data_IF_660852460179
#
_entry.id   IF_660852460179
#
_cell.length_a   1.000
_cell.length_b   1.000
_cell.length_c   1.000
_cell.angle_alpha   90.00
_cell.angle_beta   90.00
_cell.angle_gamma   90.00
#
_symmetry.space_group_name_H-M   'P 1'
#
loop_
_entity.id
_entity.type
_entity.pdbx_description
1 polymer ?
#
# COMPACT_ATOMS: atom_id res chain seq x y z
N UNK A 1 -3.83 28.96 9.92
CA UNK A 1 -5.27 28.70 9.14
C UNK A 1 -4.88 27.31 8.07
N UNK A 2 -5.99 26.35 8.31
CA UNK A 2 -5.49 25.08 7.41
C UNK A 2 -6.59 25.60 5.99
N UNK A 3 -6.00 25.33 4.96
CA UNK A 3 -6.54 26.08 3.77
C UNK A 3 -7.41 24.85 3.90
N UNK A 4 -8.58 25.27 3.23
CA UNK A 4 -9.67 24.36 3.10
C UNK A 4 -8.82 23.11 2.28
N UNK A 5 -9.46 22.52 2.54
CA UNK A 5 -8.98 20.95 1.89
C UNK A 5 -9.22 20.96 -0.18
N UNK A 6 -8.40 20.93 -0.90
CA UNK A 6 -8.80 21.05 -2.35
C UNK A 6 -9.59 20.18 -2.84
N UNK A 7 -9.68 18.71 -2.51
CA UNK A 7 -10.29 17.64 -2.93
C UNK A 7 -11.12 17.46 -3.17
N UNK A 8 -12.33 17.87 -2.42
CA UNK A 8 -13.63 17.42 -2.51
C UNK A 8 -14.53 17.74 -4.18
N UNK A 9 -13.55 17.46 -5.19
CA UNK A 9 -13.85 17.40 -6.37
C UNK A 9 -12.80 17.10 -7.36
N UNK A 10 -13.53 15.60 -7.66
CA UNK A 10 -12.57 14.72 -8.67
C UNK A 10 -12.04 15.91 -9.57
N UNK A 11 -12.82 16.72 -10.09
CA UNK A 11 -12.72 17.88 -11.25
C UNK A 11 -12.25 19.13 -11.02
N UNK A 12 -11.31 19.44 -12.08
CA UNK A 12 -10.55 20.51 -11.57
C UNK A 12 -10.23 21.45 -12.84
N UNK A 13 -11.17 22.21 -13.48
CA UNK A 13 -11.28 23.46 -14.71
C UNK A 13 -10.29 24.50 -14.34
N UNK A 14 -8.98 25.02 -15.27
CA UNK A 14 -8.13 25.80 -15.31
C UNK A 14 -7.77 25.76 -16.83
N UNK A 15 -6.29 26.41 -16.78
CA UNK A 15 -5.26 26.14 -17.75
C UNK A 15 -3.95 25.01 -18.03
N UNK A 16 -3.99 24.30 -19.07
CA UNK A 16 -2.47 24.00 -19.00
C UNK A 16 -1.84 24.64 -19.80
N UNK A 17 -0.56 24.86 -19.38
CA UNK A 17 0.74 25.46 -20.37
C UNK A 17 1.50 23.57 -20.77
N UNK A 18 1.51 23.78 -22.07
CA UNK A 18 1.96 22.83 -23.07
C UNK A 18 3.50 23.77 -23.62
N UNK A 19 4.61 23.09 -23.40
CA UNK A 19 6.16 23.21 -23.45
C UNK A 19 5.87 23.39 -25.06
N UNK A 20 7.16 24.44 -25.33
CA UNK A 20 7.19 24.61 -27.04
C UNK A 20 5.79 25.05 -27.61
N UNK A 21 4.67 24.98 -27.04
CA UNK A 21 3.41 25.61 -28.23
C UNK A 21 3.30 27.30 -28.10
N UNK A 22 3.18 27.93 -29.25
CA UNK A 22 3.13 29.53 -29.65
C UNK A 22 1.35 29.48 -29.21
N UNK A 23 0.39 28.96 -28.62
CA UNK A 23 -0.79 28.93 -28.44
C UNK A 23 -1.21 30.05 -27.14
N UNK A 24 0.49 30.24 -25.87
CA UNK A 24 0.14 30.32 -25.12
C UNK A 24 -0.87 29.33 -24.23
N UNK A 25 -1.34 29.37 -22.78
CA UNK A 25 -2.14 28.48 -21.99
C UNK A 25 -3.55 28.13 -22.32
N UNK A 26 -3.65 26.79 -22.92
CA UNK A 26 -5.30 26.25 -22.91
C UNK A 26 -6.30 25.76 -22.00
N UNK A 27 -7.46 26.26 -22.17
CA UNK A 27 -8.12 25.59 -21.39
C UNK A 27 -8.27 24.05 -21.02
N UNK A 28 -8.21 23.23 -20.01
CA UNK A 28 -8.56 22.40 -19.31
C UNK A 28 -9.28 21.34 -18.54
N UNK A 29 -9.73 20.96 -18.37
CA UNK A 29 -10.33 20.21 -17.75
C UNK A 29 -9.44 18.66 -16.94
N UNK A 30 -9.03 19.18 -15.69
CA UNK A 30 -8.26 17.68 -15.37
C UNK A 30 -9.39 16.81 -14.17
N UNK A 31 -8.86 15.77 -14.28
CA UNK A 31 -9.41 14.61 -13.64
C UNK A 31 -8.86 13.92 -12.59
N UNK A 32 -8.38 13.86 -11.35
CA UNK A 32 -8.04 12.78 -10.71
C UNK A 32 -8.86 12.45 -9.80
N UNK A 33 -9.08 10.84 -10.94
CA UNK A 33 -10.20 9.77 -10.29
C UNK A 33 -9.30 8.56 -9.33
N UNK A 34 -9.24 8.41 -8.09
CA UNK A 34 -8.46 7.48 -7.72
C UNK A 34 -8.73 5.94 -8.12
N UNK A 35 -9.54 5.34 -8.93
CA UNK A 35 -9.43 4.41 -9.74
C UNK A 35 -8.85 4.47 -11.11
N UNK A 36 -9.38 5.76 -11.71
CA UNK A 36 -9.38 5.60 -13.14
C UNK A 36 -7.90 6.65 -13.45
N UNK A 37 -7.34 6.65 -12.70
CA UNK A 37 -5.82 7.79 -12.80
C UNK A 37 -5.88 9.14 -12.92
N UNK A 38 -4.92 9.79 -13.64
CA UNK A 38 -4.70 11.39 -13.89
C UNK A 38 -5.21 11.34 -15.41
N UNK A 39 -6.56 11.83 -15.64
CA UNK A 39 -6.73 12.57 -17.10
C UNK A 39 -6.77 14.12 -17.01
N UNK A 40 -6.24 14.83 -18.37
CA UNK A 40 -6.21 15.94 -18.42
C UNK A 40 -7.19 16.33 -20.18
N UNK A 41 -8.33 16.63 -20.19
CA UNK A 41 -9.01 17.11 -21.16
C UNK A 41 -8.47 18.49 -22.02
N UNK A 42 -8.32 18.58 -23.22
CA UNK A 42 -7.91 20.05 -23.39
C UNK A 42 -9.08 19.75 -24.48
N UNK A 43 -10.13 20.69 -24.68
CA UNK A 43 -10.96 21.21 -25.87
C UNK A 43 -10.14 21.61 -26.83
N UNK A 44 -9.89 21.39 -28.30
CA UNK A 44 -9.56 21.88 -29.11
C UNK A 44 -10.72 22.35 -30.33
N UNK A 45 -10.80 23.55 -31.35
CA UNK A 45 -11.61 24.00 -32.32
C UNK A 45 -10.55 24.18 -33.22
N UNK A 46 -11.43 24.49 -34.85
CA UNK A 46 -10.06 23.96 -35.91
C UNK A 46 -9.99 25.42 -36.48
N UNK A 47 -10.62 26.54 -35.85
CA UNK A 47 -10.21 28.14 -35.90
C UNK A 47 -9.04 28.60 -35.31
N UNK A 48 -8.18 27.32 -34.66
CA UNK A 48 -6.74 27.69 -33.94
C UNK A 48 -6.03 26.60 -34.83
N UNK A 49 -5.38 27.41 -36.18
CA UNK A 49 -3.64 26.74 -36.34
C UNK A 49 -4.23 25.15 -36.63
N UNK A 50 -5.13 24.78 -37.79
CA UNK A 50 -5.26 23.33 -37.79
C UNK A 50 -4.39 23.04 -39.08
N UNK A 51 -3.70 23.64 -39.75
CA UNK A 51 -2.76 23.66 -41.35
C UNK A 51 -1.57 22.36 -40.34
N UNK A 52 -1.24 22.45 -39.34
CA UNK A 52 -0.03 21.47 -39.01
C UNK A 52 -0.41 20.27 -37.96
N UNK A 53 -2.29 20.18 -37.86
CA UNK A 53 -2.98 19.09 -36.85
C UNK A 53 -3.06 17.69 -37.31
N UNK A 54 -3.31 18.04 -38.36
CA UNK A 54 -4.14 16.69 -39.05
C UNK A 54 -2.81 15.46 -40.10
N UNK A 55 -1.54 16.71 -39.51
CA UNK A 55 -0.44 15.79 -39.93
C UNK A 55 0.66 14.79 -39.15
N UNK A 56 0.18 15.60 -38.09
CA UNK A 56 0.95 14.58 -36.48
C UNK A 56 0.33 15.56 -35.40
N UNK A 57 -0.51 15.14 -34.28
CA UNK A 57 -0.83 15.96 -33.11
C UNK A 57 0.54 16.13 -32.50
N UNK A 58 1.14 17.12 -32.12
CA UNK A 58 2.52 17.19 -30.98
C UNK A 58 2.45 16.18 -30.49
N UNK A 59 3.60 15.51 -30.51
CA UNK A 59 3.52 14.42 -29.35
C UNK A 59 3.58 15.11 -28.40
N UNK A 60 2.70 14.34 -27.47
CA UNK A 60 2.27 14.88 -25.74
C UNK A 60 3.68 14.39 -25.02
N UNK A 61 4.21 15.93 -24.51
CA UNK A 61 4.60 16.23 -23.61
C UNK A 61 5.19 14.99 -22.72
N UNK A 62 6.08 14.86 -22.17
CA UNK A 62 6.14 14.26 -21.08
C UNK A 62 5.29 14.86 -19.49
N UNK A 63 5.93 16.24 -19.98
CA UNK A 63 5.34 17.09 -18.50
C UNK A 63 4.59 18.04 -19.22
N UNK A 64 3.01 18.40 -17.83
CA UNK A 64 2.31 19.13 -17.87
C UNK A 64 1.94 20.17 -16.90
N UNK A 65 2.10 21.59 -17.28
CA UNK A 65 1.64 22.33 -15.78
C UNK A 65 0.29 22.96 -16.14
N UNK A 66 -0.33 23.06 -14.68
CA UNK A 66 -1.89 23.11 -14.94
C UNK A 66 -1.80 24.45 -13.64
N UNK A 67 -2.76 24.95 -14.20
CA UNK A 67 -3.16 25.89 -12.93
C UNK A 67 -4.24 26.47 -12.89
N UNK A 68 -5.08 26.68 -12.08
CA UNK A 68 -6.42 27.14 -11.27
C UNK A 68 -6.47 28.02 -10.17
N UNK A 69 -7.65 27.96 -10.08
CA UNK A 69 -7.61 29.38 -8.63
C UNK A 69 -7.48 28.59 -7.26
N UNK A 70 -7.39 27.16 -7.15
CA UNK A 70 -6.52 26.49 -6.12
C UNK A 70 -5.29 26.21 -6.39
N UNK A 71 -4.06 26.68 -7.17
CA UNK A 71 -2.75 26.86 -7.64
C UNK A 71 -2.73 25.45 -8.59
N UNK A 72 -0.83 25.30 -8.58
CA UNK A 72 -0.41 24.75 -9.86
C UNK A 72 -0.79 23.08 -9.47
N UNK A 73 -0.41 22.68 -10.52
CA UNK A 73 -0.23 21.04 -11.14
C UNK A 73 1.06 20.95 -11.85
N UNK A 74 1.68 19.79 -11.43
CA UNK A 74 2.91 19.26 -12.38
C UNK A 74 2.29 18.29 -12.90
N UNK A 75 2.55 17.37 -13.92
CA UNK A 75 1.74 16.25 -14.63
C UNK A 75 2.82 15.29 -15.11
N UNK A 76 3.31 14.59 -14.60
CA UNK A 76 4.28 13.68 -15.38
C UNK A 76 4.21 12.42 -15.92
N UNK A 77 5.14 11.69 -16.73
CA UNK A 77 5.15 10.62 -17.62
C UNK A 77 3.31 11.07 -18.63
N UNK A 78 3.35 11.91 -19.28
CA UNK A 78 1.88 12.38 -19.78
C UNK A 78 2.18 11.36 -21.26
N UNK A 79 1.02 10.93 -21.65
CA UNK A 79 0.73 9.82 -22.89
C UNK A 79 -0.59 10.30 -23.16
N UNK A 80 -0.68 10.33 -24.88
CA UNK A 80 -2.30 10.73 -25.06
C UNK A 80 -2.90 9.34 -25.05
N UNK A 81 -3.99 9.28 -24.53
CA UNK A 81 -4.98 8.27 -24.00
C UNK A 81 -5.77 8.54 -25.49
N UNK A 82 -6.92 9.62 -25.77
CA UNK A 82 -8.15 9.73 -26.87
C UNK A 82 -8.00 11.12 -27.75
N UNK A 83 -7.99 11.00 -29.10
CA UNK A 83 -8.53 12.49 -29.25
C UNK A 83 -10.36 11.90 -29.99
N UNK A 84 -11.17 12.71 -29.82
CA UNK A 84 -12.47 12.59 -30.14
C UNK A 84 -12.69 13.85 -30.86
N UNK A 85 -13.59 13.98 -32.18
CA UNK A 85 -13.73 15.13 -32.76
C UNK A 85 -14.91 14.85 -33.37
N UNK A 86 -16.18 15.87 -32.99
CA UNK A 86 -17.41 15.91 -33.68
C UNK A 86 -17.15 16.27 -35.08
N UNK A 87 -17.63 15.32 -36.68
CA UNK A 87 -16.83 16.08 -37.75
C UNK A 87 -17.83 16.89 -38.18
N UNK A 88 -19.50 17.43 -37.67
CA UNK A 88 -20.19 18.54 -38.08
C UNK A 88 -19.45 19.94 -37.32
N UNK A 89 -19.37 19.62 -36.19
CA UNK A 89 -18.81 21.06 -35.79
C UNK A 89 -17.55 21.34 -35.52
N UNK A 90 -16.64 19.81 -36.41
CA UNK A 90 -15.10 20.27 -35.96
C UNK A 90 -14.90 20.60 -34.74
N UNK A 91 -15.19 20.94 -33.65
CA UNK A 91 -14.88 20.77 -32.18
C UNK A 91 -14.57 19.08 -31.39
N UNK A 92 -13.27 19.25 -31.14
CA UNK A 92 -12.92 18.32 -30.51
C UNK A 92 -12.37 18.04 -29.08
N UNK A 93 -11.55 17.18 -28.44
CA UNK A 93 -11.07 16.85 -27.02
C UNK A 93 -10.26 16.25 -27.24
N UNK A 94 -9.10 16.33 -27.00
CA UNK A 94 -7.89 15.36 -26.58
C UNK A 94 -7.52 15.34 -24.99
N UNK A 95 -7.68 13.74 -24.99
CA UNK A 95 -7.41 13.51 -23.74
C UNK A 95 -5.97 12.59 -23.46
N UNK A 96 -5.43 13.29 -22.33
CA UNK A 96 -3.55 13.15 -22.10
C UNK A 96 -4.32 12.49 -20.78
N UNK A 97 -3.38 11.03 -20.32
CA UNK A 97 -3.34 10.62 -18.74
C UNK A 97 -2.12 10.86 -18.70
N UNK A 98 -1.81 11.48 -17.55
CA UNK A 98 -0.68 11.39 -16.87
C UNK A 98 -0.66 10.06 -15.61
N UNK A 99 1.34 9.71 -15.26
CA UNK A 99 1.40 8.79 -14.20
C UNK A 99 1.00 9.04 -12.44
N UNK A 100 1.74 10.48 -13.02
CA UNK A 100 1.29 11.00 -11.67
C UNK A 100 1.29 12.71 -12.02
N UNK A 101 0.74 13.41 -11.03
CA UNK A 101 0.89 15.02 -10.51
C UNK A 101 1.56 15.39 -9.36
N UNK A 102 2.12 16.12 -9.06
CA UNK A 102 2.26 17.04 -7.76
C UNK A 102 2.45 18.38 -7.73
N UNK A 103 1.42 18.77 -6.95
CA UNK A 103 1.28 20.02 -6.09
C UNK A 103 2.24 21.03 -6.28
N UNK A 104 1.75 22.28 -6.52
CA UNK A 104 2.48 23.36 -6.86
C UNK A 104 3.47 24.23 -7.91
N UNK A 105 3.20 25.27 -8.02
CA UNK A 105 3.59 26.44 -9.46
C UNK A 105 4.96 26.35 -9.76
N UNK A 106 5.63 26.05 -8.94
CA UNK A 106 7.48 25.64 -9.18
C UNK A 106 8.03 24.36 -9.61
N UNK A 107 7.16 23.20 -10.26
CA UNK A 107 8.04 21.92 -10.08
C UNK A 107 8.25 21.97 -11.42
N UNK A 108 9.51 21.83 -11.63
CA UNK A 108 9.92 21.20 -13.14
C UNK A 108 10.50 20.21 -13.34
N UNK A 109 10.41 19.84 -14.93
CA UNK A 109 10.88 18.22 -14.96
C UNK A 109 12.34 17.49 -14.08
N UNK A 110 13.23 18.31 -13.46
CA UNK A 110 14.14 18.21 -12.73
C UNK A 110 13.51 17.64 -11.15
N UNK A 111 12.49 18.58 -10.94
CA UNK A 111 11.94 17.86 -9.27
C UNK A 111 11.80 16.83 -8.83
N UNK A 112 10.85 15.93 -9.89
CA UNK A 112 10.55 14.68 -9.63
C UNK A 112 11.46 13.79 -10.01
N UNK A 113 12.61 13.61 -10.64
CA UNK A 113 13.76 13.15 -10.72
C UNK A 113 14.52 13.26 -9.04
N UNK A 114 14.85 13.98 -8.79
CA UNK A 114 15.75 14.84 -7.37
C UNK A 114 14.60 14.99 -6.51
N UNK A 115 14.17 13.65 -6.14
CA UNK A 115 13.50 13.74 -4.74
C UNK A 115 14.82 13.12 -3.87
N UNK A 116 14.50 13.74 -2.39
CA UNK A 116 15.33 13.24 -1.28
C UNK A 116 14.23 13.36 0.19
N UNK A 117 13.16 13.00 -0.35
CA UNK A 117 12.23 12.60 1.16
C UNK A 117 10.76 12.49 0.73
N UNK A 118 10.14 11.19 0.70
CA UNK A 118 8.76 11.00 1.00
C UNK A 118 8.03 10.87 2.30
N UNK A 119 7.11 11.37 2.26
CA UNK A 119 6.33 10.88 3.27
C UNK A 119 5.43 10.03 2.94
N UNK A 120 4.24 9.40 3.61
CA UNK A 120 3.38 8.34 3.50
C UNK A 120 2.42 8.35 4.52
N UNK A 121 1.06 8.74 4.55
CA UNK A 121 -0.24 8.50 5.41
C UNK A 121 -1.05 7.11 5.19
N UNK A 122 -0.59 5.84 6.08
CA UNK A 122 -1.08 3.99 5.98
C UNK A 122 -1.89 4.52 6.74
N UNK A 123 -2.77 3.33 6.49
CA UNK A 123 -4.17 3.07 7.61
C UNK A 123 -3.31 1.73 8.69
N UNK A 124 -3.79 1.94 9.97
CA UNK A 124 -3.51 1.17 10.87
C UNK A 124 -1.89 1.53 11.76
N UNK A 125 -1.57 2.43 10.80
CA UNK A 125 0.20 2.29 10.88
C UNK A 125 0.35 2.49 12.40
N UNK A 126 -0.21 3.59 12.90
CA UNK A 126 -0.45 4.14 14.43
C UNK A 126 -0.75 3.33 15.19
N UNK A 127 -2.35 2.47 15.36
CA UNK A 127 -2.42 1.30 15.73
C UNK A 127 -1.22 0.31 16.04
N UNK A 128 -0.43 0.02 14.85
CA UNK A 128 0.71 -1.17 14.85
C UNK A 128 1.79 -1.18 15.71
N UNK A 129 1.88 0.44 15.65
CA UNK A 129 2.98 0.99 16.55
C UNK A 129 2.40 0.96 18.08
N UNK A 130 1.20 0.76 18.61
CA UNK A 130 0.74 0.98 19.72
C UNK A 130 1.21 2.10 20.47
N UNK A 131 1.14 3.59 20.27
CA UNK A 131 2.10 4.38 20.41
C UNK A 131 1.18 5.39 21.45
N UNK A 132 1.53 5.35 22.58
CA UNK A 132 0.19 6.38 23.61
C UNK A 132 1.09 7.58 23.18
N UNK A 133 0.98 8.24 22.61
CA UNK A 133 1.17 9.61 22.19
C UNK A 133 0.55 10.91 22.87
N UNK A 134 -1.03 10.53 23.59
CA UNK A 134 -2.20 11.73 24.36
C UNK A 134 -2.37 10.69 25.71
N UNK A 135 -2.16 11.35 26.94
CA UNK A 135 -2.27 10.87 28.04
C UNK A 135 -2.98 12.00 28.55
N UNK A 136 -4.21 11.34 29.13
CA UNK A 136 -5.43 12.16 29.67
C UNK A 136 -4.98 12.19 31.48
N UNK A 137 -5.07 13.16 32.51
CA UNK A 137 -5.02 13.00 33.71
C UNK A 137 -6.75 13.44 33.79
N UNK A 138 -7.60 13.24 34.32
CA UNK A 138 -8.48 13.80 35.48
C UNK A 138 -8.39 14.09 36.67
N UNK A 139 -8.64 15.43 37.08
CA UNK A 139 -8.71 15.09 38.34
C UNK A 139 -10.10 15.47 38.91
N UNK A 140 -10.57 14.87 40.05
CA UNK A 140 -12.14 14.39 40.34
C UNK A 140 -11.90 15.68 41.81
N UNK A 141 -13.43 16.27 41.99
CA UNK A 141 -13.57 16.97 42.84
C UNK A 141 -13.76 16.67 44.32
N UNK A 142 -14.47 17.02 45.43
CA UNK A 142 -14.58 16.49 46.32
C UNK A 142 -15.92 15.40 46.63
N UNK A 143 -16.54 16.02 45.57
CA UNK A 143 -17.74 15.09 45.22
C UNK A 143 -17.78 13.80 44.31
N UNK A 144 -16.36 13.60 43.64
CA UNK A 144 -16.13 12.94 42.57
C UNK A 144 -16.79 13.28 41.16
N UNK A 145 -16.89 14.81 41.06
CA UNK A 145 -17.32 15.09 39.86
C UNK A 145 -15.52 15.44 39.20
N UNK A 146 -15.43 15.46 38.11
CA UNK A 146 -14.62 15.84 37.29
C UNK A 146 -14.57 17.38 37.25
N UNK A 147 -13.52 17.77 38.13
CA UNK A 147 -13.48 19.39 38.10
C UNK A 147 -12.28 19.32 36.63
N UNK A 148 -11.59 19.10 36.49
CA UNK A 148 -10.36 19.36 35.21
C UNK A 148 -9.92 17.95 34.51
N UNK A 149 -10.11 18.47 33.38
CA UNK A 149 -9.34 17.22 32.49
C UNK A 149 -8.20 18.12 31.90
N UNK A 150 -6.77 17.53 31.86
CA UNK A 150 -5.77 17.61 31.41
C UNK A 150 -5.01 16.90 30.42
N UNK A 151 -4.82 17.15 28.58
CA UNK A 151 -4.79 16.65 27.69
C UNK A 151 -3.31 16.65 27.51
N UNK A 152 -2.35 15.48 27.67
CA UNK A 152 -0.45 15.78 27.43
C UNK A 152 -0.46 15.38 26.14
N UNK A 153 0.04 15.73 24.66
CA UNK A 153 0.38 14.97 23.62
C UNK A 153 1.91 15.09 24.15
N UNK A 154 2.73 13.92 23.69
CA UNK A 154 4.13 13.74 23.97
C UNK A 154 4.65 13.26 22.22
N UNK A 155 5.47 13.95 21.76
CA UNK A 155 6.14 13.87 20.55
C UNK A 155 6.74 12.25 21.15
N UNK A 156 6.80 11.20 20.61
CA UNK A 156 7.88 10.50 20.79
C UNK A 156 8.25 10.11 19.85
N UNK A 157 9.73 9.33 20.18
CA UNK A 157 10.85 8.98 19.68
C UNK A 157 10.47 8.37 17.96
N UNK A 158 10.95 8.74 16.85
CA UNK A 158 10.47 8.01 15.78
C UNK A 158 11.22 6.66 15.64
N UNK A 159 11.09 5.81 14.84
CA UNK A 159 11.17 4.25 14.57
C UNK A 159 12.14 4.77 13.03
N UNK A 160 13.67 4.12 13.25
CA UNK A 160 14.71 4.31 11.93
C UNK A 160 15.10 3.12 11.34
N UNK A 161 15.08 2.82 10.52
CA UNK A 161 15.62 1.53 9.42
C UNK A 161 16.27 1.83 8.09
N UNK A 162 17.17 1.40 7.81
CA UNK A 162 18.56 1.63 7.13
C UNK A 162 18.17 0.48 5.94
N UNK A 163 17.85 0.87 4.46
CA UNK A 163 18.41 0.08 3.67
C UNK A 163 19.05 0.80 2.47
N UNK A 164 20.70 0.11 2.53
CA UNK A 164 21.32 1.05 1.97
C UNK A 164 21.89 2.17 1.57
N UNK A 165 21.69 3.55 0.96
CA UNK A 165 21.36 4.82 0.87
C UNK A 165 19.90 5.37 0.96
N UNK A 166 19.30 4.74 1.34
CA UNK A 166 17.72 5.24 2.05
C UNK A 166 17.62 4.38 3.27
N UNK A 167 16.97 5.69 3.79
CA UNK A 167 16.99 5.90 5.71
C UNK A 167 15.03 5.60 5.53
N UNK A 168 14.99 5.21 6.24
CA UNK A 168 13.33 4.69 6.26
C UNK A 168 13.07 5.57 7.79
N UNK A 169 12.13 6.09 8.20
CA UNK A 169 11.48 6.53 9.72
C UNK A 169 9.72 6.25 9.61
N UNK A 170 9.41 5.89 10.56
CA UNK A 170 8.03 5.83 11.46
C UNK A 170 8.13 7.13 12.11
N UNK A 171 7.53 7.90 11.97
CA UNK A 171 7.22 8.87 12.88
C UNK A 171 5.58 9.52 13.36
N UNK A 172 5.37 9.39 14.89
CA UNK A 172 4.61 9.83 15.43
C UNK A 172 3.90 11.12 15.21
N UNK A 173 2.76 11.50 14.79
CA UNK A 173 2.25 12.73 14.81
C UNK A 173 0.58 12.77 15.23
N UNK A 174 0.81 13.99 15.33
CA UNK A 174 -0.75 14.34 15.98
C UNK A 174 -1.34 15.66 15.08
N UNK A 175 -2.32 15.66 14.80
CA UNK A 175 -3.40 16.79 13.98
C UNK A 175 -4.06 17.36 15.18
N UNK A 176 -3.90 18.62 15.24
CA UNK A 176 -5.13 19.72 16.09
C UNK A 176 -5.46 20.07 15.05
N UNK A 177 -6.84 19.99 15.65
CA UNK A 177 -8.61 20.27 14.81
C UNK A 177 -9.08 21.18 16.12
N UNK A 178 -8.99 22.57 16.01
CA UNK A 178 -10.09 23.03 16.75
C UNK A 178 -9.88 23.03 18.57
N UNK A 179 -8.76 22.76 18.82
CA UNK A 179 -8.48 22.69 20.44
C UNK A 179 -9.42 21.55 20.97
N UNK A 180 -10.14 20.89 20.51
CA UNK A 180 -11.17 19.92 20.86
C UNK A 180 -10.75 18.37 21.05
N UNK A 181 -10.26 18.54 19.65
CA UNK A 181 -10.10 17.03 19.32
C UNK A 181 -8.95 16.55 18.32
N UNK A 182 -7.73 15.97 18.96
CA UNK A 182 -6.78 15.75 18.37
C UNK A 182 -6.38 14.45 18.21
N UNK A 183 -6.94 13.94 16.86
CA UNK A 183 -6.27 12.31 16.12
C UNK A 183 -4.89 11.93 16.28
N UNK A 184 -4.19 11.12 16.84
CA UNK A 184 -2.92 10.71 16.73
C UNK A 184 -2.76 9.83 15.59
N UNK A 185 -2.02 10.09 14.62
CA UNK A 185 -1.55 9.41 13.14
C UNK A 185 -0.25 9.13 13.39
N UNK A 186 0.41 8.53 12.64
CA UNK A 186 1.98 8.45 12.29
C UNK A 186 1.89 8.49 10.61
N UNK A 187 3.14 8.91 10.63
CA UNK A 187 3.23 8.62 9.10
C UNK A 187 4.60 7.91 8.63
N UNK A 188 4.94 7.36 7.55
CA UNK A 188 6.01 6.28 7.28
C UNK A 188 6.93 7.69 6.18
N UNK A 189 8.40 7.99 5.78
CA UNK A 189 9.24 8.63 5.74
C UNK A 189 10.24 7.68 5.18
N UNK A 190 10.93 8.30 3.67
CA UNK A 190 12.01 7.79 3.37
C UNK A 190 12.70 9.24 2.76
N UNK A 191 13.83 9.21 3.35
CA UNK A 191 15.03 10.04 2.59
C UNK A 191 16.67 9.35 2.31
N UNK A 192 16.65 10.06 1.24
CA UNK A 192 18.20 10.02 0.62
C UNK A 192 18.97 10.84 0.71
N UNK A 193 20.30 10.79 1.00
CA UNK A 193 21.70 11.70 0.88
C UNK A 193 21.58 12.62 0.06
N UNK A 194 21.28 11.56 -1.11
CA UNK A 194 21.49 12.02 -2.63
C UNK A 194 20.26 11.71 -3.11
N UNK A 195 19.42 12.81 -4.04
CA UNK A 195 18.45 12.89 -5.15
C UNK A 195 18.39 11.98 -6.14
N UNK A 196 17.09 10.98 -5.55
CA UNK A 196 16.65 9.85 -6.63
C UNK A 196 15.29 10.02 -7.01
N UNK A 197 14.79 9.07 -8.01
CA UNK A 197 13.39 9.39 -8.95
C UNK A 197 12.28 9.57 -7.08
N UNK A 198 11.75 9.75 -7.48
CA UNK A 198 10.50 9.66 -6.49
C UNK A 198 10.06 7.88 -6.20
N UNK A 199 9.99 7.36 -7.43
CA UNK A 199 9.53 5.62 -8.01
C UNK A 199 10.55 4.75 -6.75
N UNK A 200 11.69 5.14 -6.60
CA UNK A 200 12.56 4.36 -5.70
C UNK A 200 12.62 4.38 -4.32
N UNK A 201 11.71 5.75 -3.75
CA UNK A 201 11.23 5.33 -2.23
C UNK A 201 10.42 4.40 -2.10
N UNK A 202 9.12 4.32 -2.92
CA UNK A 202 7.97 3.28 -2.57
C UNK A 202 8.44 1.64 -2.26
N UNK A 203 9.44 1.36 -2.41
CA UNK A 203 9.56 -0.15 -2.41
C UNK A 203 9.54 -0.59 -0.63
N UNK A 204 10.11 0.53 0.43
CA UNK A 204 10.12 0.53 1.59
C UNK A 204 8.62 0.73 1.99
N UNK A 205 8.45 1.96 1.75
CA UNK A 205 6.71 2.02 1.85
C UNK A 205 5.86 0.99 2.16
N UNK A 206 6.12 0.30 0.48
CA UNK A 206 4.90 -1.27 0.10
C UNK A 206 5.57 -2.46 1.51
N UNK A 207 6.61 -2.06 1.57
CA UNK A 207 7.36 -3.31 2.58
C UNK A 207 6.31 -2.57 3.74
N UNK A 208 6.54 -1.62 4.25
CA UNK A 208 5.73 -1.36 6.16
C UNK A 208 4.23 -1.57 5.58
N UNK A 209 3.47 -1.16 4.32
CA UNK A 209 2.28 -1.34 3.89
C UNK A 209 1.57 -3.03 3.82
N UNK A 210 2.17 -3.46 3.21
CA UNK A 210 2.69 -5.12 3.90
C UNK A 210 2.27 -5.68 4.73
N UNK A 211 3.66 -5.16 5.53
CA UNK A 211 3.90 -5.82 7.29
C UNK A 211 2.32 -5.13 7.98
N UNK A 212 2.17 -3.91 8.32
CA UNK A 212 0.82 -3.83 8.90
C UNK A 212 -0.54 -5.05 8.72
N UNK A 213 -0.33 -4.72 7.15
CA UNK A 213 -1.42 -5.90 6.29
C UNK A 213 -1.33 -7.15 7.23
N UNK A 214 0.04 -7.47 7.03
CA UNK A 214 0.53 -9.00 7.25
C UNK A 214 -0.33 -9.17 9.14
N UNK A 215 0.07 -8.30 9.92
CA UNK A 215 0.27 -8.22 11.35
C UNK A 215 -0.91 -8.47 11.69
N UNK A 216 -2.22 -7.71 10.89
CA UNK A 216 -3.20 -7.24 11.73
C UNK A 216 -4.50 -8.00 10.62
N UNK A 217 -3.85 -8.77 9.59
CA UNK A 217 -4.36 -9.40 8.40
C UNK A 217 -5.51 -8.66 7.84
N UNK A 218 -5.42 -7.77 7.71
CA UNK A 218 -6.37 -6.72 6.64
C UNK A 218 -5.86 -5.78 5.84
N UNK A 219 -6.38 -5.65 4.94
CA UNK A 219 -6.07 -4.66 3.95
C UNK A 219 -5.28 -2.64 4.51
N UNK A 220 -4.65 -2.75 4.46
CA UNK A 220 -3.57 -1.72 4.95
C UNK A 220 -3.33 -0.63 3.69
N UNK A 221 -3.79 0.64 3.75
CA UNK A 221 -4.08 1.46 2.24
C UNK A 221 -3.17 3.00 2.74
N UNK A 222 -2.67 3.45 1.56
CA UNK A 222 -2.08 4.81 1.39
C UNK A 222 -3.05 5.50 1.81
N UNK A 223 -3.38 7.02 2.45
CA UNK A 223 -4.33 7.52 2.68
C UNK A 223 -3.70 9.09 1.60
N UNK A 224 -2.18 9.11 1.70
CA UNK A 224 -1.50 10.43 1.16
C UNK A 224 -0.72 10.18 1.05
N UNK A 225 0.48 10.68 -0.07
CA UNK A 225 1.61 10.81 -0.19
C UNK A 225 2.15 12.47 -0.48
N UNK A 226 3.20 12.66 0.17
CA UNK A 226 4.20 14.02 -0.34
C UNK A 226 5.56 13.69 -0.13
N UNK A 227 5.93 14.36 -1.30
CA UNK A 227 7.77 14.53 -1.60
C UNK A 227 8.59 15.58 -1.36
N UNK A 228 9.04 15.91 -1.10
CA UNK A 228 10.53 17.40 -1.33
C UNK A 228 11.77 17.14 -2.27
N UNK A 229 11.51 17.78 -3.21
CA UNK A 229 12.36 18.09 -4.03
C UNK A 229 14.22 18.50 -3.51
N UNK A 230 15.25 17.98 -3.95
CA UNK A 230 16.71 18.60 -3.60
C UNK A 230 16.86 19.95 -3.58
N UNK A 231 15.57 20.73 -4.42
CA UNK A 231 15.66 22.37 -4.33
C UNK A 231 15.60 23.66 -3.18
N UNK A 232 16.23 24.51 -3.09
CA UNK A 232 17.13 25.25 -1.86
C UNK A 232 15.94 25.36 -0.98
N UNK A 233 16.61 25.16 0.17
CA UNK A 233 15.94 25.64 1.63
C UNK A 233 15.66 27.21 1.58
N UNK A 234 14.44 27.69 1.63
CA UNK A 234 14.56 29.20 1.56
C UNK A 234 15.12 29.61 3.13
N UNK A 235 16.03 30.72 2.82
CA UNK A 235 16.36 31.33 4.22
C UNK A 235 15.38 32.28 5.32
N UNK A 236 15.15 31.44 6.06
CA UNK A 236 14.04 32.78 6.55
C UNK A 236 14.80 34.20 6.91
N UNK A 237 13.71 35.27 7.33
CA UNK A 237 14.25 36.02 7.62
C UNK A 237 15.70 36.19 8.88
N UNK A 238 15.09 35.25 9.70
CA UNK A 238 16.22 34.79 11.16
C UNK A 238 17.42 34.34 10.31
N UNK A 239 17.71 33.96 9.40
CA UNK A 239 19.19 33.20 8.66
C UNK A 239 18.81 31.53 8.95
N UNK A 240 18.20 31.35 9.27
CA UNK A 240 17.68 29.38 9.34
C UNK A 240 17.25 29.31 8.27
N UNK A 241 18.26 28.12 8.01
CA UNK A 241 17.33 27.14 6.53
C UNK A 241 15.86 26.80 6.92
N UNK A 242 14.96 26.97 6.46
CA UNK A 242 13.69 26.28 6.24
C UNK A 242 13.84 25.21 5.08
N UNK A 243 13.45 24.23 5.68
CA UNK A 243 13.44 22.84 4.38
C UNK A 243 11.90 22.95 3.63
N UNK A 244 11.86 22.88 2.46
CA UNK A 244 11.20 23.35 1.48
C UNK A 244 9.66 22.14 1.87
N UNK A 245 8.41 23.15 2.17
CA UNK A 245 7.19 22.05 2.01
C UNK A 245 6.95 21.50 1.52
N UNK A 246 6.63 19.65 2.22
CA UNK A 246 5.87 18.73 1.74
C UNK A 246 5.03 19.34 0.57
N UNK A 247 5.04 18.51 -0.73
CA UNK A 247 4.37 18.63 -1.90
C UNK A 247 3.57 17.67 -2.13
N UNK A 248 2.00 17.49 -2.12
CA UNK A 248 1.28 16.11 -2.49
C UNK A 248 1.32 15.49 -3.81
N UNK A 249 2.10 14.22 -3.42
CA UNK A 249 1.85 13.24 -4.96
C UNK A 249 0.56 12.52 -4.94
N UNK A 250 -0.12 12.66 -6.41
CA UNK A 250 -1.20 12.26 -7.18
C UNK A 250 -0.51 10.67 -7.63
N UNK A 251 -1.11 9.53 -7.82
CA UNK A 251 -0.61 8.48 -8.23
C UNK A 251 -1.29 7.09 -8.51
N UNK A 252 -1.14 6.67 -9.90
CA UNK A 252 -2.24 5.41 -9.98
C UNK A 252 -2.31 4.51 -9.14
N UNK A 253 -1.05 4.34 -7.98
CA UNK A 253 -1.13 3.37 -7.05
C UNK A 253 -1.00 3.78 -5.25
N UNK A 254 -1.51 5.11 -5.37
CA UNK A 254 -1.82 5.72 -4.50
C UNK A 254 -3.50 4.72 -4.27
N UNK A 255 -3.87 4.50 -5.19
CA UNK A 255 -5.78 4.53 -5.24
C UNK A 255 -6.20 2.99 -5.62
N UNK A 256 -5.73 1.88 -5.97
CA UNK A 256 -6.34 1.18 -6.98
C UNK A 256 -7.62 0.56 -5.76
N UNK A 257 -7.88 0.49 -4.65
CA UNK A 257 -8.67 0.05 -3.62
C UNK A 257 -9.23 1.44 -2.57
N UNK A 258 -8.91 2.53 -3.12
CA UNK A 258 -9.41 3.30 -1.67
C UNK A 258 -10.58 4.17 -2.38
N UNK A 259 -11.55 3.65 -3.12
CA UNK A 259 -12.99 3.91 -2.82
C UNK A 259 -14.03 3.37 -2.22
N UNK A 260 -13.27 3.02 -0.97
CA UNK A 260 -14.02 2.40 -0.05
C UNK A 260 -13.31 2.87 1.27
N UNK A 261 -13.33 4.62 1.20
CA UNK A 261 -12.95 5.17 2.10
C UNK A 261 -14.04 5.10 3.61
N UNK A 262 -14.60 3.89 3.71
CA UNK A 262 -15.02 4.07 4.97
C UNK A 262 -14.91 2.28 5.17
N UNK A 263 -13.62 1.77 5.10
CA UNK A 263 -12.79 0.66 6.40
C UNK A 263 -12.66 1.04 7.72
N UNK A 264 -13.54 0.70 8.26
CA UNK A 264 -13.22 1.20 10.30
C UNK A 264 -11.77 1.44 10.38
N UNK A 265 -11.30 2.33 11.00
CA UNK A 265 -9.80 1.97 11.39
C UNK A 265 -9.32 0.76 12.34
N UNK A 266 -8.24 0.20 11.62
CA UNK A 266 -7.76 -1.22 12.47
C UNK A 266 -8.10 -1.23 13.70
N UNK A 267 -9.06 -1.71 14.48
CA UNK A 267 -9.56 -1.92 15.75
C UNK A 267 -7.99 -2.99 16.43
N UNK A 268 -7.04 -2.21 17.91
CA UNK A 268 -6.69 -3.22 18.81
C UNK A 268 -7.41 -4.08 18.98
N UNK A 269 -7.23 -5.37 18.81
CA UNK A 269 -7.52 -6.66 18.73
C UNK A 269 -5.88 -7.75 19.64
N UNK A 270 -7.07 -8.63 20.28
CA UNK A 270 -5.96 -9.17 21.38
C UNK A 270 -5.32 -10.75 20.70
N UNK A 271 -5.33 -10.42 18.93
CA UNK A 271 -4.93 -11.55 17.99
C UNK A 271 -4.27 -11.14 17.13
N UNK A 272 -3.85 -9.73 17.35
CA UNK A 272 -3.00 -8.72 16.11
C UNK A 272 -1.57 -9.09 16.65
N UNK A 273 -0.75 -8.95 15.79
CA UNK A 273 1.03 -8.50 16.09
C UNK A 273 1.07 -7.23 16.08
N UNK A 274 1.88 -6.44 16.95
CA UNK A 274 2.32 -4.82 16.97
C UNK A 274 3.65 -5.27 16.92
N UNK A 275 4.23 -3.54 16.72
CA UNK A 275 5.73 -3.46 16.71
C UNK A 275 6.56 -4.09 18.00
N UNK A 276 5.95 -4.00 18.94
CA UNK A 276 6.46 -4.31 20.07
C UNK A 276 7.30 -6.17 19.58
N UNK A 277 6.17 -7.06 19.36
CA UNK A 277 6.18 -8.15 18.58
C UNK A 277 7.89 -8.72 17.39
N UNK A 278 7.77 -7.37 17.05
CA UNK A 278 8.75 -7.55 15.93
C UNK A 278 9.80 -6.73 15.96
N UNK A 279 9.65 -5.46 16.61
CA UNK A 279 10.86 -4.34 16.98
C UNK A 279 11.51 -3.71 15.20
N UNK A 280 12.52 -3.24 15.62
CA UNK A 280 13.16 -2.51 14.39
C UNK A 280 14.04 -3.96 13.26
N UNK A 281 14.33 -4.72 14.44
CA UNK A 281 15.55 -5.74 13.30
C UNK A 281 14.54 -6.49 12.58
N UNK A 282 13.05 -6.52 13.19
CA UNK A 282 11.98 -7.52 12.13
C UNK A 282 11.40 -6.75 11.14
N UNK A 283 11.45 -5.14 11.02
CA UNK A 283 11.04 -4.45 9.95
C UNK A 283 12.16 -4.43 9.24
N UNK A 284 13.45 -4.68 9.43
CA UNK A 284 14.80 -4.47 8.18
C UNK A 284 14.64 -5.93 8.11
N UNK A 285 14.50 -7.27 8.59
CA UNK A 285 14.42 -8.61 8.05
C UNK A 285 13.13 -8.48 7.05
N UNK A 286 11.70 -7.97 7.52
CA UNK A 286 10.72 -8.30 6.29
C UNK A 286 10.90 -7.10 5.00
N UNK A 287 11.83 -5.91 5.47
CA UNK A 287 12.23 -5.42 4.02
C UNK A 287 13.02 -6.31 3.09
N UNK A 288 13.95 -7.19 3.54
CA UNK A 288 14.76 -8.00 2.58
C UNK A 288 13.76 -8.99 2.48
N UNK A 289 12.86 -9.73 3.02
CA UNK A 289 11.70 -10.53 2.68
C UNK A 289 10.69 -10.41 1.65
N UNK A 290 10.71 -8.74 1.77
CA UNK A 290 9.47 -8.25 0.45
C UNK A 290 10.09 -8.64 -0.91
N UNK A 291 11.48 -8.62 -1.02
CA UNK A 291 12.39 -8.67 -2.39
C UNK A 291 12.73 -9.80 -2.78
N UNK A 292 12.70 -11.11 -1.77
CA UNK A 292 13.44 -12.03 -1.51
C UNK A 292 12.09 -13.21 -2.19
N UNK A 293 11.46 -12.63 -1.42
CA UNK A 293 9.78 -13.59 -1.61
C UNK A 293 8.61 -12.55 -2.20
N UNK A 294 9.45 -11.89 -3.00
CA UNK A 294 8.09 -11.20 -3.98
C UNK A 294 7.25 -12.15 -4.05
N UNK A 295 7.26 -13.09 -4.95
CA UNK A 295 6.47 -13.92 -5.29
C UNK A 295 5.56 -14.85 -4.92
N UNK A 296 5.98 -14.67 -3.31
CA UNK A 296 5.16 -15.53 -2.49
C UNK A 296 3.97 -14.41 -1.87
N UNK A 297 4.89 -13.18 -1.72
CA UNK A 297 4.00 -12.22 -0.50
C UNK A 297 2.24 -11.53 -1.51
N UNK A 298 2.99 -10.94 -3.22
CA UNK A 298 1.92 -10.90 -4.06
C UNK A 298 0.93 -11.66 -4.31
N UNK A 299 0.85 -12.45 -4.36
CA UNK A 299 -0.13 -13.28 -4.34
C UNK A 299 -1.51 -13.73 -2.75
N UNK A 300 -0.22 -13.74 -1.49
CA UNK A 300 -0.76 -13.52 -0.43
C UNK A 300 -1.80 -11.90 -0.37
N UNK A 301 -1.16 -11.10 -0.90
CA UNK A 301 -1.59 -9.93 -0.59
C UNK A 301 -3.02 -9.78 -1.72
N UNK A 302 -3.06 -9.84 -3.17
CA UNK A 302 -4.44 -10.25 -3.87
C UNK A 302 -5.33 -11.08 -3.08
N UNK A 303 -4.89 -12.45 -2.32
CA UNK A 303 -5.98 -13.43 -1.67
C UNK A 303 -6.52 -12.18 -0.31
N UNK A 304 -5.53 -11.50 0.05
CA UNK A 304 -6.33 -10.48 1.38
C UNK A 304 -7.45 -9.20 0.84
N UNK A 305 -6.55 -8.76 -0.31
CA UNK A 305 -7.02 -7.75 -0.66
C UNK A 305 -8.12 -7.60 -1.93
N UNK A 306 -8.42 -8.68 -2.56
CA UNK A 306 -9.78 -9.11 -3.58
C UNK A 306 -11.14 -8.92 -2.97
N UNK A 307 -12.22 -8.35 -2.71
CA UNK A 307 -13.58 -8.37 -2.45
C UNK A 307 -13.95 -9.46 -3.17
N UNK A 308 -14.74 -10.12 -2.90
CA UNK A 308 -15.73 -11.28 -3.66
C UNK A 308 -14.48 -12.19 -4.19
N UNK A 309 -13.85 -12.71 -3.39
CA UNK A 309 -12.95 -13.33 -4.59
C UNK A 309 -13.15 -15.41 -4.27
N UNK A 310 -13.79 -15.88 -5.81
CA UNK A 310 -14.22 -17.56 -5.46
C UNK A 310 -13.47 -18.09 -4.85
N UNK A 311 -13.80 -19.24 -4.72
CA UNK A 311 -13.05 -19.91 -3.94
C UNK A 311 -11.49 -20.71 -4.61
N UNK A 312 -11.68 -20.79 -5.96
CA UNK A 312 -10.70 -21.74 -6.71
C UNK A 312 -9.55 -20.22 -7.18
N UNK A 313 -9.95 -18.98 -7.18
CA UNK A 313 -9.03 -17.78 -6.76
C UNK A 313 -8.60 -17.70 -6.15
N UNK A 314 -9.06 -17.70 -4.88
CA UNK A 314 -8.33 -18.23 -3.36
C UNK A 314 -7.24 -19.04 -3.23
N UNK A 315 -7.79 -20.75 -3.38
CA UNK A 315 -7.04 -21.44 -3.82
C UNK A 315 -5.69 -21.39 -4.69
N UNK A 316 -5.94 -20.52 -5.41
CA UNK A 316 -4.93 -20.45 -6.73
C UNK A 316 -3.71 -19.49 -5.93
N UNK A 317 -4.33 -18.30 -5.24
CA UNK A 317 -3.24 -17.81 -4.71
C UNK A 317 -2.33 -17.90 -3.75
N UNK A 318 -2.79 -18.87 -3.10
CA UNK A 318 -2.63 -19.89 -1.61
C UNK A 318 -1.55 -20.92 -2.10
N UNK A 319 -1.91 -21.60 -3.31
CA UNK A 319 -0.90 -22.58 -3.63
C UNK A 319 0.02 -21.89 -4.36
N UNK A 320 0.40 -20.48 -4.73
CA UNK A 320 1.11 -20.16 -5.91
C UNK A 320 2.34 -19.45 -4.45
N UNK A 321 1.50 -19.02 -3.57
CA UNK A 321 2.37 -18.28 -2.33
C UNK A 321 3.42 -19.32 -1.59
N UNK A 322 2.14 -20.55 -1.34
CA UNK A 322 3.20 -21.76 -0.57
C UNK A 322 4.28 -22.51 -1.40
N UNK A 323 4.03 -22.17 -2.69
CA UNK A 323 5.45 -22.59 -3.66
C UNK A 323 6.02 -21.78 -3.96
N UNK A 324 6.23 -20.29 -3.94
CA UNK A 324 6.65 -19.79 -3.75
C UNK A 324 8.04 -19.43 -2.61
N UNK A 325 6.84 -19.31 -1.44
CA UNK A 325 7.85 -19.42 -0.56
C UNK A 325 8.41 -20.71 -0.26
N UNK A 326 8.38 -22.06 -0.36
CA UNK A 326 9.55 -22.84 -0.08
C UNK A 326 10.45 -22.95 -1.26
N UNK A 327 9.94 -22.24 -2.50
CA UNK A 327 11.03 -22.29 -3.38
C UNK A 327 12.21 -21.14 -2.77
N UNK A 328 11.99 -20.04 -2.76
CA UNK A 328 12.58 -19.18 -2.00
C UNK A 328 13.48 -19.74 -0.83
N UNK A 329 13.02 -20.44 0.43
CA UNK A 329 13.84 -20.87 1.15
C UNK A 329 14.63 -21.81 0.66
N UNK A 330 14.70 -22.71 -0.12
CA UNK A 330 15.46 -23.88 -0.82
C UNK A 330 16.47 -23.40 -1.77
N UNK A 331 16.07 -22.28 -2.29
CA UNK A 331 17.38 -21.73 -2.83
C UNK A 331 18.38 -20.66 -1.96
N UNK A 332 17.65 -20.19 -0.81
CA UNK A 332 18.39 -19.35 -0.02
C UNK A 332 19.50 -20.31 1.00
N UNK A 333 18.74 -21.71 1.36
CA UNK A 333 19.42 -22.29 2.02
C UNK A 333 20.45 -22.93 0.89
N UNK A 334 20.81 -22.62 -0.43
CA UNK A 334 21.87 -23.27 -1.48
C UNK A 334 21.54 -24.34 -2.21
N UNK A 335 20.01 -24.64 -2.69
CA UNK A 335 19.61 -25.10 -3.27
C UNK A 335 20.07 -24.64 -4.81
N UNK A 336 20.12 -25.18 -6.10
CA UNK A 336 19.80 -24.89 -7.14
C UNK A 336 18.05 -24.55 -7.31
N UNK A 337 18.12 -24.00 -8.24
CA UNK A 337 16.72 -23.30 -8.87
C UNK A 337 16.07 -24.90 -9.58
N UNK A 338 16.10 -25.64 -10.17
CA UNK A 338 15.70 -26.74 -10.59
C UNK A 338 15.90 -27.85 -9.68
N UNK A 339 16.95 -28.13 -7.97
CA UNK A 339 16.01 -28.87 -7.57
C UNK A 339 15.15 -28.36 -6.52
N UNK A 340 15.01 -26.99 -6.14
CA UNK A 340 14.14 -26.36 -5.19
C UNK A 340 12.35 -26.18 -6.23
N UNK A 341 12.61 -26.55 -7.78
CA UNK A 341 11.27 -26.31 -8.49
C UNK A 341 10.83 -27.94 -8.42
N UNK A 342 11.59 -28.87 -8.37
CA UNK A 342 11.13 -29.92 -8.42
C UNK A 342 10.36 -30.67 -7.24
N UNK A 343 10.28 -30.02 -6.19
CA UNK A 343 9.41 -30.87 -5.22
C UNK A 343 7.68 -30.33 -5.67
N UNK A 344 6.97 -31.09 -4.71
CA UNK A 344 5.52 -31.00 -4.87
C UNK A 344 5.02 -30.53 -3.93
N UNK A 345 3.49 -29.57 -5.00
CA UNK A 345 3.21 -28.74 -3.61
C UNK A 345 2.79 -29.38 -2.03
N UNK A 346 2.44 -30.87 -2.18
CA UNK A 346 1.85 -31.71 -0.81
C UNK A 346 3.19 -31.88 0.24
N UNK A 347 4.77 -31.65 -0.56
CA UNK A 347 5.64 -31.78 0.23
C UNK A 347 6.23 -30.23 0.60
N UNK A 348 5.86 -29.37 -0.39
CA UNK A 348 6.21 -27.75 0.29
C UNK A 348 5.47 -27.79 1.40
N UNK A 349 4.16 -27.56 1.27
CA UNK A 349 3.11 -27.54 1.88
C UNK A 349 3.54 -28.67 3.45
N UNK A 350 3.49 -29.61 3.40
CA UNK A 350 4.04 -30.66 4.54
C UNK A 350 5.47 -29.84 5.25
N UNK A 351 6.52 -29.25 4.34
CA UNK A 351 7.39 -28.72 4.99
C UNK A 351 7.03 -27.48 5.84
N UNK A 352 6.57 -26.33 5.45
CA UNK A 352 6.05 -25.60 5.97
C UNK A 352 5.09 -25.45 6.89
N UNK A 353 4.43 -25.92 7.12
CA UNK A 353 3.69 -27.15 8.12
C UNK A 353 4.43 -27.24 9.35
N UNK A 354 5.28 -28.22 9.34
CA UNK A 354 6.35 -28.82 10.08
C UNK A 354 6.68 -28.02 10.53
N UNK A 355 7.11 -26.71 9.88
CA UNK A 355 8.26 -25.47 10.87
C UNK A 355 7.63 -24.68 11.35
N UNK A 356 6.12 -24.95 11.12
CA UNK A 356 4.87 -23.82 12.01
C UNK A 356 5.03 -24.42 13.54
N UNK A 357 4.69 -23.11 14.03
CA UNK A 357 4.67 -23.00 15.51
C UNK A 357 3.44 -24.07 16.01
N UNK A 358 3.26 -25.14 17.19
CA UNK A 358 2.81 -25.96 17.59
C UNK A 358 0.88 -25.21 17.65
N UNK A 359 0.37 -23.86 17.92
CA UNK A 359 -0.61 -23.53 18.03
C UNK A 359 -1.05 -23.46 16.42
N UNK A 360 -0.63 -23.64 15.56
CA UNK A 360 -0.96 -23.59 13.94
C UNK A 360 -0.94 -25.08 13.60
N UNK A 361 -0.07 -26.09 14.07
CA UNK A 361 -0.51 -27.20 13.97
C UNK A 361 -1.33 -28.04 14.21
N UNK A 362 -1.91 -27.16 15.66
CA UNK A 362 -3.16 -27.76 16.19
C UNK A 362 -4.46 -27.79 15.56
N UNK A 363 -4.27 -26.34 14.88
CA UNK A 363 -5.27 -26.23 13.74
C UNK A 363 -5.64 -27.08 12.49
N UNK A 364 -4.01 -27.18 12.45
CA UNK A 364 -4.17 -28.06 10.48
C UNK A 364 -4.64 -29.66 11.01
N UNK A 365 -4.26 -30.02 12.44
CA UNK A 365 -4.33 -31.75 12.13
C UNK A 365 -3.56 -32.62 12.01
N UNK A 366 -3.89 -33.53 11.33
CA UNK A 366 -3.04 -34.04 11.07
C UNK A 366 -1.69 -33.35 9.62
N UNK A 367 -1.08 -33.16 9.58
CA UNK A 367 -0.25 -32.20 8.83
C UNK A 367 -0.19 -32.67 7.30
N UNK A 368 0.25 -34.21 7.26
CA UNK A 368 0.71 -35.14 6.39
C UNK A 368 -0.79 -35.08 5.41
N UNK A 369 -1.63 -35.20 6.02
CA UNK A 369 -3.44 -35.18 5.77
C UNK A 369 -3.79 -34.12 4.69
N UNK A 370 -3.44 -32.93 5.62
CA UNK A 370 -3.84 -31.74 5.08
C UNK A 370 -3.33 -31.19 4.18
N UNK A 371 -1.95 -31.64 4.12
CA UNK A 371 -0.99 -30.90 3.18
C UNK A 371 -1.08 -31.79 1.79
N UNK A 372 -1.92 -33.10 1.78
CA UNK A 372 -2.05 -33.53 0.75
C UNK A 372 -3.54 -33.15 -0.08
N UNK A 373 -4.45 -33.24 0.50
CA UNK A 373 -5.96 -32.66 0.45
C UNK A 373 -5.71 -31.01 -0.01
N UNK A 374 -4.73 -30.42 0.74
CA UNK A 374 -4.32 -28.93 0.00
C UNK A 374 -3.99 -29.22 -0.98
N UNK A 375 -2.91 -30.19 -1.48
CA UNK A 375 -2.22 -30.10 -2.40
C UNK A 375 -3.17 -30.95 -3.74
N UNK A 376 -4.60 -31.37 -3.40
CA UNK A 376 -5.18 -32.04 -4.48
C UNK A 376 -6.14 -30.88 -4.85
N UNK A 377 -6.83 -30.30 -3.81
CA UNK A 377 -7.83 -29.06 -4.14
C UNK A 377 -6.76 -28.19 -5.40
N UNK A 378 -6.15 -27.52 -4.64
CA UNK A 378 -4.88 -26.50 -5.49
C UNK A 378 -5.12 -27.37 -7.35
N UNK A 379 -4.46 -28.61 -7.21
CA UNK A 379 -4.67 -28.84 -8.83
C UNK A 379 -5.68 -29.86 -9.42
N UNK A 380 -6.58 -29.84 -8.45
CA UNK A 380 -8.00 -29.83 -9.45
C UNK A 380 -8.56 -28.22 -10.01
N UNK A 381 -7.95 -27.25 -9.20
CA UNK A 381 -8.13 -26.01 -9.52
C UNK A 381 -7.66 -25.85 -11.14
N UNK A 382 -6.18 -26.39 -10.65
CA UNK A 382 -5.33 -25.70 -11.62
C UNK A 382 -5.32 -26.67 -13.26
N UNK A 383 -5.75 -27.98 -13.28
CA UNK A 383 -5.52 -29.24 -14.26
C UNK A 383 -7.22 -29.33 -14.22
N UNK A 384 -7.33 -29.32 -15.69
CA UNK A 384 -8.77 -29.56 -16.31
C UNK A 384 -8.96 -31.16 -16.53
N UNK A 385 -7.73 -31.62 -16.04
CA UNK A 385 -8.09 -33.47 -15.99
C UNK A 385 -8.11 -33.96 -14.49
N UNK A 386 -8.39 -33.45 -13.37
CA UNK A 386 -8.70 -33.77 -12.60
C UNK A 386 -10.24 -33.23 -11.94
N UNK A 387 -10.51 -34.43 -11.03
CA UNK A 387 -11.71 -33.97 -10.65
C UNK A 387 -12.07 -32.96 -9.85
N UNK A 388 -12.99 -32.07 -9.80
CA UNK A 388 -13.03 -31.45 -9.36
C UNK A 388 -13.26 -31.21 -7.57
N UNK A 389 -12.99 -30.80 -6.46
CA UNK A 389 -12.41 -30.97 -5.13
C UNK A 389 -13.87 -29.69 -4.64
N UNK A 390 -13.99 -30.59 -3.24
CA UNK A 390 -15.86 -29.82 -2.93
C UNK A 390 -15.40 -28.25 -2.26
N UNK A 391 -16.24 -27.20 -2.66
CA UNK A 391 -16.15 -26.09 -2.84
C UNK A 391 -15.81 -25.44 -1.39
N UNK A 392 -16.67 -26.27 -0.45
CA UNK A 392 -16.44 -25.73 0.85
C UNK A 392 -15.16 -26.13 1.92
N UNK A 393 -14.82 -27.42 1.30
CA UNK A 393 -13.63 -28.14 1.43
C UNK A 393 -12.25 -27.47 1.03
N UNK A 394 -12.20 -27.09 -0.09
CA UNK A 394 -11.57 -26.12 -0.85
C UNK A 394 -11.60 -24.64 0.27
N UNK A 395 -12.25 -23.75 0.38
CA UNK A 395 -13.12 -22.79 1.15
C UNK A 395 -11.56 -23.14 3.10
N UNK A 396 -12.20 -23.63 3.51
CA UNK A 396 -11.54 -24.45 4.86
C UNK A 396 -9.48 -24.64 4.18
N UNK A 397 -9.07 -25.67 3.46
CA UNK A 397 -7.80 -25.33 2.82
C UNK A 397 -6.85 -24.06 2.41
N UNK A 398 -7.92 -23.22 1.57
CA UNK A 398 -7.32 -22.23 1.33
C UNK A 398 -7.19 -20.95 2.60
N UNK A 399 -7.88 -21.19 3.51
CA UNK A 399 -8.21 -20.17 4.54
C UNK A 399 -6.89 -20.53 5.59
N UNK A 400 -6.89 -21.67 5.93
CA UNK A 400 -5.66 -22.44 6.60
C UNK A 400 -4.36 -22.49 5.99
N UNK A 401 -4.12 -22.60 4.67
CA UNK A 401 -3.11 -22.25 3.78
C UNK A 401 -2.64 -20.72 4.08
N UNK A 402 -3.59 -20.13 3.32
CA UNK A 402 -3.31 -18.26 3.88
C UNK A 402 -2.94 -18.17 5.01
N UNK A 403 -3.56 -19.10 6.14
CA UNK A 403 -2.84 -18.34 7.97
C UNK A 403 -1.48 -19.13 8.31
N UNK A 404 -1.33 -20.31 7.29
CA UNK A 404 0.22 -20.68 7.13
C UNK A 404 0.90 -19.96 6.67
N UNK A 405 0.61 -19.67 5.57
CA UNK A 405 1.40 -18.88 4.76
C UNK A 405 2.17 -17.45 5.38
N UNK A 406 0.97 -16.74 5.73
CA UNK A 406 0.87 -15.37 6.85
C UNK A 406 1.93 -15.74 8.07
N UNK A 407 1.92 -17.07 9.05
CA UNK A 407 2.74 -17.25 9.52
C UNK A 407 3.94 -17.43 9.60
N UNK A 408 4.04 -18.14 8.13
CA UNK A 408 5.98 -17.98 7.70
C UNK A 408 6.25 -16.87 7.32
N UNK A 409 5.72 -15.96 6.95
CA UNK A 409 6.52 -14.69 6.36
C UNK A 409 6.43 -13.99 8.12
N UNK A 410 5.69 -13.75 9.07
CA UNK A 410 5.29 -13.36 9.97
C UNK A 410 6.89 -14.17 11.15
N UNK A 411 7.41 -15.32 11.06
CA UNK A 411 8.10 -16.09 11.68
C UNK A 411 9.86 -15.54 10.77
N UNK A 412 9.69 -15.64 9.51
CA UNK A 412 10.89 -15.30 8.79
C UNK A 412 11.06 -13.59 9.27
N UNK A 413 9.96 -12.85 9.36
CA UNK A 413 10.21 -11.22 10.09
C UNK A 413 11.01 -11.48 11.75
N UNK A 414 10.86 -12.25 12.27
CA UNK A 414 11.50 -12.45 13.70
C UNK A 414 10.41 -12.66 14.38
N UNK A 415 8.99 -12.72 14.51
CA UNK A 415 8.06 -12.81 15.18
C UNK A 415 7.73 -13.67 15.90
N UNK A 416 7.93 -14.16 17.07
CA UNK A 416 8.42 -15.16 17.94
C UNK A 416 6.87 -16.05 18.37
N UNK A 417 7.05 -17.12 18.42
CA UNK A 417 5.85 -18.13 18.61
C UNK A 417 5.21 -18.27 19.99
N UNK A 418 5.35 -17.02 20.80
CA UNK A 418 4.46 -16.92 21.59
C UNK A 418 3.16 -15.65 21.24
N UNK A 419 4.02 -14.60 20.46
CA UNK A 419 3.40 -13.22 19.93
C UNK A 419 2.20 -14.39 18.99
N UNK A 420 2.50 -15.50 18.12
CA UNK A 420 1.92 -16.20 17.12
C UNK A 420 0.63 -17.13 17.93
N UNK A 421 0.97 -18.00 18.86
CA UNK A 421 -0.40 -18.32 19.99
C UNK A 421 -1.28 -17.27 20.07
N UNK A 422 -1.06 -16.31 20.04
CA UNK A 422 -2.24 -15.11 20.05
C UNK A 422 -3.26 -15.26 18.65
N UNK A 423 -2.90 -15.78 17.92
CA UNK A 423 -4.18 -16.10 16.54
C UNK A 423 -5.19 -17.03 16.99
N UNK A 424 -5.26 -17.89 17.99
CA UNK A 424 -6.09 -18.86 18.76
C UNK A 424 -7.10 -17.98 19.36
N UNK A 425 -6.83 -16.52 19.25
CA UNK A 425 -7.84 -15.73 20.05
C UNK A 425 -8.97 -15.26 19.09
N UNK A 426 -8.55 -15.67 17.94
CA UNK A 426 -9.27 -14.83 16.89
C UNK A 426 -10.76 -15.73 17.01
N UNK A 427 -11.90 -14.49 16.77
CA UNK A 427 -13.38 -15.27 16.73
C UNK A 427 -13.63 -16.43 15.69
N UNK A 428 -12.86 -16.32 14.52
CA UNK A 428 -12.51 -17.33 13.61
C UNK A 428 -11.83 -18.11 13.69
N UNK A 429 -10.64 -18.66 14.56
CA UNK A 429 -10.09 -20.04 15.00
C UNK A 429 -11.07 -21.08 15.10
N UNK A 430 -12.04 -21.85 15.86
CA UNK A 430 -12.67 -22.45 16.19
C UNK A 430 -13.46 -22.79 14.79
N UNK A 431 -13.95 -21.85 14.33
CA UNK A 431 -15.29 -22.04 13.09
C UNK A 431 -13.59 -22.47 12.20
N UNK A 432 -12.92 -22.74 11.95
CA UNK A 432 -11.65 -22.72 10.39
C UNK A 432 -11.12 -23.84 11.55
N UNK A 433 -10.67 -24.36 12.94
CA UNK A 433 -10.29 -26.02 13.45
C UNK A 433 -11.35 -26.83 12.64
N UNK A 434 -12.74 -26.78 13.27
CA UNK A 434 -13.53 -27.35 13.18
C UNK A 434 -13.93 -27.71 11.41
N UNK A 435 -13.71 -26.86 10.80
CA UNK A 435 -13.51 -26.79 9.00
C UNK A 435 -12.74 -27.40 8.20
N UNK A 436 -11.47 -27.71 9.31
CA UNK A 436 -10.10 -28.44 8.86
C UNK A 436 -10.32 -29.69 9.08
N UNK A 437 -11.16 -29.72 10.16
CA UNK A 437 -11.19 -31.22 10.94
C UNK A 437 -12.14 -32.35 9.96
N UNK A 438 -13.50 -31.35 9.53
CA UNK A 438 -14.13 -31.66 8.64
C UNK A 438 -13.29 -32.02 7.28
N UNK A 439 -13.01 -31.13 6.94
CA UNK A 439 -12.11 -32.00 5.46
C UNK A 439 -11.33 -33.20 5.89
N UNK A 440 -10.18 -33.18 6.82
CA UNK A 440 -9.82 -34.69 7.01
C UNK A 440 -10.62 -35.85 6.73
N UNK A 441 -11.13 -35.37 7.91
CA UNK A 441 -12.54 -36.71 8.09
C UNK A 441 -13.27 -37.35 7.20
N UNK A 442 -13.36 -36.30 5.94
CA UNK A 442 -14.21 -36.90 4.61
C UNK A 442 -13.15 -37.34 3.93
N UNK A 443 -13.02 -38.83 3.83
CA UNK A 443 -12.62 -40.00 3.58
C UNK A 443 -12.50 -40.14 1.82
#
# INVERSE_FOLDING_TARGET
MSQPHILDQNARLGFVEIPGSPEGPMPALVRIEDDDGIDVDIPFSPTRAVENIFGRLPKTPPYLHFRDNKGGLTFGDCYGRRNTMDMGTRYGRWSIRAAFAVEGDDFTDDAVKKVVKIQSELTGIHQWMSWPNTFMTLKEGPDGSTEEVGITKKVLASVEVHDGDTRLRIIPTFRTKDFAFSGEDSTIETYTAEATSWADHFPLHYAIRTLVALCFWQSADFLSHRLRHSGEEPTLPNGAKKAPPLRRLHFLHHTRRTSRATRPPVEAKSEHIYFSDLGTDGIGRFIELSRTHARAIAPLMSYLYLTENPVETQMTHVGICLEALRYADRVRAGDSPNAANAESISARALALANGAPGVIKDLLGDTGEWSRKLADSYNSVKHANRSPFDPGDTFWLARSGALLARVCLLQRAGVQDEAIGRFARSPWWHPMKEGVASVLAAG
#
